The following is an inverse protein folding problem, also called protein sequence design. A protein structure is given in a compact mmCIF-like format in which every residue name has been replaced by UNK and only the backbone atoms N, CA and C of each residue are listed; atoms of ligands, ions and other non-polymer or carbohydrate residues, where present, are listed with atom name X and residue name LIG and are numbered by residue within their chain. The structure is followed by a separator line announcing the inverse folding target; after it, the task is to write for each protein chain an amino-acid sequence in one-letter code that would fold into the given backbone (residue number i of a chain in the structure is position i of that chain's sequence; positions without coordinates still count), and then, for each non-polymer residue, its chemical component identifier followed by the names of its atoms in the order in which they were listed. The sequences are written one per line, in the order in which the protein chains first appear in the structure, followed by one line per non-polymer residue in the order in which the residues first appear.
data_IF_429013665429
#
_entry.id   IF_429013665429
#
_cell.length_a   1.000
_cell.length_b   1.000
_cell.length_c   1.000
_cell.angle_alpha   90.00
_cell.angle_beta   90.00
_cell.angle_gamma   90.00
#
_symmetry.space_group_name_H-M   'P 1'
#
loop_
_entity.id
_entity.type
_entity.pdbx_description
1 polymer ?
#
# COMPACT_ATOMS: atom_id res chain seq x y z
N UNK A 1 22.15 -6.69 17.89
CA UNK A 1 21.36 -6.09 16.67
C UNK A 1 20.29 -6.60 16.86
N UNK A 2 19.25 -5.83 16.35
CA UNK A 2 17.91 -6.89 15.57
C UNK A 2 18.11 -7.03 14.29
N UNK A 3 17.59 -8.44 14.07
CA UNK A 3 17.88 -9.69 12.34
C UNK A 3 17.40 -8.29 11.98
N UNK A 4 17.84 -8.07 10.30
CA UNK A 4 17.23 -7.58 8.94
C UNK A 4 16.03 -7.65 8.61
N UNK A 5 15.23 -8.53 9.19
CA UNK A 5 14.09 -8.62 8.71
C UNK A 5 12.77 -8.63 9.94
N UNK A 6 13.14 -7.57 10.94
CA UNK A 6 12.71 -7.43 12.42
C UNK A 6 12.42 -6.38 12.29
N UNK A 7 10.97 -5.59 11.39
CA UNK A 7 10.19 -4.60 11.37
C UNK A 7 9.57 -4.21 12.42
N UNK A 8 9.32 -2.87 12.94
CA UNK A 8 8.07 -2.62 13.62
C UNK A 8 7.12 -1.41 13.42
N UNK A 9 7.45 -1.22 11.70
CA UNK A 9 6.49 -0.15 11.25
C UNK A 9 6.36 -0.56 9.80
N UNK A 10 4.69 0.07 9.14
CA UNK A 10 4.75 -0.28 8.13
C UNK A 10 4.31 1.53 7.66
N UNK A 11 4.07 1.68 6.59
CA UNK A 11 3.71 2.84 5.98
C UNK A 11 2.76 2.41 4.53
N UNK A 12 1.37 2.78 4.67
CA UNK A 12 0.49 2.47 3.51
C UNK A 12 -0.31 3.53 3.01
N UNK A 13 -1.03 3.26 1.89
CA UNK A 13 -1.78 4.77 1.66
C UNK A 13 -2.99 4.03 0.91
N UNK A 14 -4.07 4.65 1.15
CA UNK A 14 -5.36 4.22 0.93
C UNK A 14 -5.52 4.39 -0.33
N UNK A 15 -6.26 2.84 -1.09
CA UNK A 15 -6.58 3.35 -2.59
C UNK A 15 -7.52 4.58 -2.66
N UNK A 16 -7.14 5.62 -3.59
CA UNK A 16 -8.25 6.34 -4.35
C UNK A 16 -8.88 6.12 -5.52
N UNK A 17 -10.21 6.42 -6.00
CA UNK A 17 -11.15 5.99 -6.87
C UNK A 17 -10.18 5.84 -8.27
N UNK A 18 -9.54 6.81 -8.14
CA UNK A 18 -8.67 6.68 -9.76
C UNK A 18 -8.31 5.61 -9.87
N UNK A 19 -7.17 4.61 -8.66
CA UNK A 19 -6.26 3.85 -8.91
C UNK A 19 -7.30 2.88 -9.52
N UNK A 20 -8.61 2.59 -10.29
CA UNK A 20 -8.98 1.41 -11.05
C UNK A 20 -8.53 2.28 -12.46
N UNK A 21 -7.38 3.21 -12.95
CA UNK A 21 -6.82 3.74 -13.63
C UNK A 21 -5.28 3.81 -14.01
N UNK A 22 -4.93 3.06 -12.82
CA UNK A 22 -3.16 3.21 -12.69
C UNK A 22 -2.56 3.03 -13.68
N UNK A 23 -0.93 2.86 -13.99
CA UNK A 23 -0.83 2.23 -15.06
C UNK A 23 -0.28 0.92 -15.31
N UNK A 24 -0.24 0.23 -16.17
CA UNK A 24 -0.75 -1.62 -16.86
C UNK A 24 0.10 -1.86 -17.41
N UNK A 25 0.92 -2.68 -17.68
CA UNK A 25 2.05 -3.14 -18.71
C UNK A 25 1.36 -3.55 -19.81
N UNK A 26 0.04 -4.34 -19.76
CA UNK A 26 -0.17 -5.50 -20.46
C UNK A 26 -1.95 -5.57 -20.13
N UNK A 27 -2.92 -4.65 -19.41
CA UNK A 27 -3.77 -4.46 -19.92
C UNK A 27 -5.19 -5.49 -19.56
N UNK A 28 -5.19 -6.08 -18.51
CA UNK A 28 -5.91 -7.05 -18.14
C UNK A 28 -7.01 -5.89 -17.58
N UNK A 29 -8.58 -6.19 -17.73
CA UNK A 29 -9.49 -5.17 -17.23
C UNK A 29 -9.14 -4.41 -16.13
N UNK A 30 -9.82 -3.00 -15.50
CA UNK A 30 -9.35 -2.17 -14.59
C UNK A 30 -9.99 -2.76 -13.21
N UNK A 31 -9.59 -3.27 -12.08
CA UNK A 31 -9.44 -3.51 -10.96
C UNK A 31 -11.20 -3.24 -10.96
N UNK A 32 -11.46 -4.04 -9.76
CA UNK A 32 -13.15 -3.40 -9.30
C UNK A 32 -12.60 -2.62 -8.19
N UNK A 33 -12.90 -1.54 -7.86
CA UNK A 33 -12.38 -0.63 -6.96
C UNK A 33 -12.74 -0.98 -5.57
N UNK A 34 -13.79 -1.58 -5.17
CA UNK A 34 -14.10 -2.21 -4.04
C UNK A 34 -13.13 -3.31 -3.96
N UNK A 35 -13.38 -3.95 -4.39
CA UNK A 35 -12.37 -5.42 -4.54
C UNK A 35 -10.89 -5.02 -3.85
N UNK A 36 -10.37 -3.84 -4.40
CA UNK A 36 -8.88 -3.32 -4.26
C UNK A 36 -8.84 -2.76 -3.01
N UNK A 37 -9.83 -2.06 -2.22
CA UNK A 37 -10.07 -1.46 -1.09
C UNK A 37 -10.28 -3.02 -0.44
N UNK A 38 -11.46 -3.66 -0.61
CA UNK A 38 -11.07 -5.09 0.69
C UNK A 38 -9.53 -5.94 0.26
N UNK A 39 -9.15 -5.95 -0.56
CA UNK A 39 -7.80 -6.53 -0.33
C UNK A 39 -6.43 -5.63 0.25
N UNK A 40 -6.84 -4.30 0.28
CA UNK A 40 -5.79 -3.55 0.98
C UNK A 40 -6.37 -3.04 2.34
N UNK A 41 -7.26 -3.41 3.29
CA UNK A 41 -7.65 -3.16 4.60
C UNK A 41 -7.13 -4.78 5.23
N UNK A 42 -7.76 -5.77 4.43
CA UNK A 42 -6.99 -7.12 4.41
C UNK A 42 -5.08 -6.95 4.69
N UNK A 43 -4.48 -6.33 3.80
CA UNK A 43 -3.12 -6.40 4.02
C UNK A 43 -2.86 -5.68 4.91
N UNK A 44 -3.32 -4.30 5.31
CA UNK A 44 -3.27 -3.13 6.49
C UNK A 44 -3.52 -3.96 7.87
N UNK A 45 -4.83 -4.94 7.72
CA UNK A 45 -5.06 -6.02 8.97
C UNK A 45 -4.26 -6.54 8.81
N UNK A 46 -3.43 -7.73 8.33
CA UNK A 46 -2.65 -8.55 8.33
C UNK A 46 -1.61 -8.02 9.35
N UNK A 47 -0.78 -6.80 8.12
CA UNK A 47 0.76 -6.30 8.88
C UNK A 47 0.49 -5.88 10.29
N UNK A 48 -0.42 -5.38 11.02
CA UNK A 48 -1.36 -5.27 12.55
C UNK A 48 -1.07 -5.93 13.17
N UNK A 49 -1.82 -7.06 12.31
CA UNK A 49 -1.87 -8.79 13.60
C UNK A 49 -0.65 -9.27 13.30
N UNK A 50 0.46 -8.74 12.72
CA UNK A 50 1.87 -9.42 12.91
C UNK A 50 2.76 -8.46 13.70
N UNK A 51 1.88 -7.40 14.69
CA UNK A 51 2.62 -6.59 15.21
C UNK A 51 3.19 -4.91 15.07
N UNK A 52 3.27 -5.01 13.66
CA UNK A 52 3.95 -3.92 12.84
C UNK A 52 2.40 -2.15 13.42
N UNK A 53 3.32 -1.20 13.89
CA UNK A 53 2.53 0.36 13.51
C UNK A 53 2.01 -0.13 12.37
N UNK A 54 1.17 0.40 11.39
CA UNK A 54 0.50 0.41 10.63
C UNK A 54 -0.11 2.13 10.42
N UNK A 55 0.84 2.91 9.73
CA UNK A 55 -0.02 4.18 9.21
C UNK A 55 -0.74 3.92 7.80
N UNK A 56 -1.62 4.58 8.04
CA UNK A 56 -2.38 4.51 6.52
C UNK A 56 -2.57 6.03 6.04
N UNK A 57 -2.10 6.38 5.04
CA UNK A 57 -2.58 8.00 4.37
C UNK A 57 -3.59 7.88 3.32
N UNK A 58 -3.70 8.99 3.85
CA UNK A 58 -5.21 9.06 2.61
C UNK A 58 -5.45 9.08 1.36
N UNK A 59 -6.01 8.63 0.56
CA UNK A 59 -5.82 8.75 -0.36
C UNK A 59 -6.03 9.96 -1.47
N UNK A 60 -5.65 9.57 -2.58
CA UNK A 60 -4.58 10.72 -3.24
C UNK A 60 -5.79 10.89 -5.16
N UNK A 61 -6.35 11.29 -5.51
CA UNK A 61 -7.41 10.95 -6.13
C UNK A 61 -6.38 11.34 -7.33
N UNK A 62 -5.74 11.99 -7.56
CA UNK A 62 -4.53 13.15 -8.91
C UNK A 62 -3.47 11.93 -9.34
N UNK A 63 -3.40 11.01 -8.07
CA UNK A 63 -2.02 10.14 -8.61
C UNK A 63 -2.99 8.66 -8.34
N UNK A 64 -3.35 8.09 -9.49
CA UNK A 64 -3.97 7.02 -9.57
C UNK A 64 -3.05 6.02 -9.08
N UNK A 65 -2.14 5.47 -8.63
CA UNK A 65 -0.83 4.54 -8.56
C UNK A 65 0.07 5.01 -7.16
N UNK A 66 -0.76 6.31 -6.41
CA UNK A 66 0.01 6.42 -5.14
C UNK A 66 -0.40 5.44 -4.14
N UNK A 67 -1.27 4.38 -4.07
CA UNK A 67 -0.97 3.65 -3.37
C UNK A 67 0.23 2.70 -2.86
N UNK A 68 0.81 2.53 -3.78
CA UNK A 68 2.54 2.05 -4.23
C UNK A 68 3.38 2.71 -3.49
N UNK A 69 3.47 3.41 -2.68
CA UNK A 69 4.16 3.66 -1.59
C UNK A 69 6.25 3.68 -1.57
N UNK A 70 6.26 1.87 -2.09
CA UNK A 70 7.40 1.95 -2.27
C UNK A 70 8.04 2.29 -3.31
N UNK A 71 7.75 2.93 -4.43
CA UNK A 71 8.25 3.61 -5.36
C UNK A 71 8.91 4.73 -5.34
N UNK A 72 8.12 5.45 -4.15
CA UNK A 72 9.20 6.77 -3.44
C UNK A 72 9.73 6.76 -2.50
N UNK A 73 9.71 5.93 -1.91
CA UNK A 73 10.76 5.62 -0.74
C UNK A 73 11.17 4.30 -0.35
N UNK A 74 12.84 4.78 0.02
CA UNK A 74 14.00 3.57 0.66
C UNK A 74 14.69 3.76 1.75
N UNK A 75 13.82 2.74 3.06
CA UNK A 75 14.09 2.97 4.12
C UNK A 75 14.97 2.41 4.70
N UNK A 76 16.34 2.34 5.38
CA UNK A 76 17.53 2.00 5.94
C UNK A 76 17.48 1.92 7.63
N UNK A 77 17.99 0.97 8.26
CA UNK A 77 18.62 1.02 9.65
C UNK A 77 19.15 2.07 10.18
N UNK A 78 19.09 2.66 10.68
CA UNK A 78 20.11 3.51 11.53
C UNK A 78 20.94 2.92 12.00
#
# INVERSE_FOLDING_TARGET
MTSPYTFSHALCRAPARSAVKGIRADGGPDPDFYGLVAEHEAYVATLRALGLAVEVLPALETFPDALFTEDVALTFPK
#
